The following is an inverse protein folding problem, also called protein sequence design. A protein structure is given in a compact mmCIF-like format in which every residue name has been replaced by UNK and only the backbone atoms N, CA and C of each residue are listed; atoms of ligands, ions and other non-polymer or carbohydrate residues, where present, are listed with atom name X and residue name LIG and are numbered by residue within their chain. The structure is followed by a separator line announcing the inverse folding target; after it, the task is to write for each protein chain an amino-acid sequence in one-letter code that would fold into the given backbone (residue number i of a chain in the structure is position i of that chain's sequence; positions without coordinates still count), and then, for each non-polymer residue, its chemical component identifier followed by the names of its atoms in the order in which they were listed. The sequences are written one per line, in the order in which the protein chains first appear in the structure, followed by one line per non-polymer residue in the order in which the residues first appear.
data_IF_587834979355
#
_entry.id   IF_587834979355
#
_cell.length_a   1.000
_cell.length_b   1.000
_cell.length_c   1.000
_cell.angle_alpha   90.00
_cell.angle_beta   90.00
_cell.angle_gamma   90.00
#
_symmetry.space_group_name_H-M   'P 1'
#
loop_
_entity.id
_entity.type
_entity.pdbx_description
1 polymer ?
#
# COMPACT_ATOMS: atom_id res chain seq x y z
N UNK A 1 18.02 35.86 36.12
CA UNK A 1 19.23 35.89 34.98
C UNK A 1 19.88 34.87 34.94
N UNK A 2 19.82 33.54 35.81
CA UNK A 2 21.02 32.54 35.31
C UNK A 2 20.59 31.54 33.85
N UNK A 3 18.97 31.69 33.88
CA UNK A 3 18.48 30.96 32.62
C UNK A 3 19.24 30.85 31.10
N UNK A 4 19.76 32.41 31.00
CA UNK A 4 19.81 32.82 29.40
C UNK A 4 21.52 32.43 29.23
N UNK A 5 22.75 32.46 29.92
CA UNK A 5 23.76 32.10 29.50
C UNK A 5 23.60 30.52 29.44
N UNK A 6 22.78 29.76 30.03
CA UNK A 6 22.69 28.35 29.78
C UNK A 6 22.71 27.80 27.98
N UNK A 7 21.57 28.45 27.65
CA UNK A 7 20.80 28.57 25.71
C UNK A 7 21.81 29.31 25.16
N UNK A 8 22.87 29.93 25.62
CA UNK A 8 23.59 31.28 24.36
C UNK A 8 25.15 29.66 24.33
N UNK A 9 25.41 28.81 25.82
CA UNK A 9 26.53 28.27 25.46
C UNK A 9 25.78 26.83 24.91
N UNK A 10 24.86 26.20 24.96
CA UNK A 10 24.27 25.04 24.12
C UNK A 10 24.02 25.75 22.55
N UNK A 11 23.66 26.78 22.08
CA UNK A 11 23.58 26.97 20.87
C UNK A 11 25.02 27.44 20.02
N UNK A 12 26.06 27.59 21.27
CA UNK A 12 27.50 27.99 20.74
C UNK A 12 28.40 26.33 20.56
N UNK A 13 28.17 25.92 21.76
CA UNK A 13 28.39 24.23 21.45
C UNK A 13 27.63 23.60 20.18
N UNK A 14 26.37 23.55 19.83
CA UNK A 14 25.90 22.98 18.38
C UNK A 14 26.56 23.66 17.33
N UNK A 15 26.73 24.91 17.38
CA UNK A 15 27.03 25.95 15.99
C UNK A 15 28.55 25.49 15.96
N UNK A 16 29.57 25.23 17.43
CA UNK A 16 30.88 24.51 17.21
C UNK A 16 30.87 22.99 16.32
N UNK A 17 30.05 22.46 17.28
CA UNK A 17 29.57 20.88 16.17
C UNK A 17 29.31 21.21 14.73
N UNK A 18 28.69 21.70 14.36
CA UNK A 18 28.15 21.77 13.00
C UNK A 18 29.50 22.58 12.24
N UNK A 19 29.97 23.38 12.75
CA UNK A 19 31.38 23.79 11.96
C UNK A 19 32.48 22.85 11.35
N UNK A 20 32.67 22.17 12.95
CA UNK A 20 33.90 21.06 12.98
C UNK A 20 33.40 19.74 12.01
N UNK A 21 31.52 19.46 12.21
CA UNK A 21 31.44 18.45 11.16
C UNK A 21 31.61 18.83 9.76
N UNK A 22 31.02 20.23 9.27
CA UNK A 22 30.97 20.36 8.15
C UNK A 22 32.48 20.64 7.33
N UNK A 23 33.62 21.33 8.02
CA UNK A 23 35.28 20.71 8.11
C UNK A 23 35.50 19.46 8.01
N UNK A 24 35.13 18.79 9.13
CA UNK A 24 35.78 17.24 8.47
C UNK A 24 34.86 16.72 7.38
N UNK A 25 33.80 17.43 7.21
CA UNK A 25 33.24 16.76 5.60
C UNK A 25 34.21 17.43 4.33
N UNK A 26 34.29 18.58 4.42
CA UNK A 26 35.07 19.25 3.41
C UNK A 26 36.72 18.16 3.15
N UNK A 27 37.06 18.34 4.38
CA UNK A 27 38.48 17.30 4.27
C UNK A 27 38.40 16.05 4.04
N UNK A 28 37.64 15.35 4.46
CA UNK A 28 37.58 14.38 3.32
C UNK A 28 37.05 14.00 2.45
N UNK A 29 35.90 15.32 2.07
CA UNK A 29 35.97 15.20 0.35
C UNK A 29 37.06 15.29 -0.36
N UNK A 30 37.84 16.61 0.19
CA UNK A 30 39.20 16.50 -0.51
C UNK A 30 40.38 15.48 -0.56
N UNK A 31 40.26 14.88 0.40
CA UNK A 31 41.06 13.74 0.45
C UNK A 31 40.85 12.51 -0.20
N UNK A 32 39.23 12.29 -0.02
CA UNK A 32 38.53 11.81 -1.25
C UNK A 32 38.93 11.78 -3.10
N UNK A 33 39.01 13.50 -2.86
CA UNK A 33 39.56 14.22 -3.80
C UNK A 33 40.71 13.91 -4.79
N UNK A 34 41.78 13.71 -3.35
CA UNK A 34 43.01 13.28 -3.82
C UNK A 34 43.54 12.12 -4.05
N UNK A 35 42.90 10.83 -3.77
CA UNK A 35 42.91 9.67 -3.85
C UNK A 35 41.82 9.41 -4.86
N UNK A 36 40.96 9.68 -5.80
CA UNK A 36 40.53 9.71 -6.79
C UNK A 36 40.62 9.89 -8.27
N UNK A 37 41.99 10.35 -8.25
CA UNK A 37 43.05 10.58 -9.14
C UNK A 37 42.86 9.60 -10.11
N UNK A 38 43.04 8.43 -9.27
CA UNK A 38 43.35 7.08 -10.34
C UNK A 38 42.71 6.29 -10.15
N UNK A 39 41.14 5.98 -10.21
CA UNK A 39 40.28 4.48 -10.66
C UNK A 39 38.82 5.26 -11.41
N UNK A 40 38.00 4.65 -11.77
CA UNK A 40 37.12 4.56 -12.95
C UNK A 40 35.71 5.18 -12.24
N UNK A 41 35.50 6.60 -12.74
CA UNK A 41 34.17 6.96 -12.64
C UNK A 41 32.57 6.98 -11.94
N UNK A 42 32.43 5.46 -12.33
CA UNK A 42 30.91 4.96 -12.09
C UNK A 42 30.71 4.41 -10.69
N UNK A 43 31.87 3.80 -9.96
CA UNK A 43 31.84 3.18 -8.89
C UNK A 43 31.54 4.51 -7.86
N UNK A 44 32.35 6.11 -8.17
CA UNK A 44 32.45 6.71 -7.50
C UNK A 44 30.98 7.60 -6.58
N UNK A 45 30.07 7.74 -7.78
CA UNK A 45 29.07 8.34 -7.59
C UNK A 45 27.88 7.44 -6.50
N UNK A 46 27.61 6.54 -6.40
CA UNK A 46 27.08 5.58 -5.62
C UNK A 46 27.80 5.58 -4.23
N UNK A 47 29.20 5.79 -3.93
CA UNK A 47 29.38 5.98 -2.55
C UNK A 47 29.09 7.14 -1.82
N UNK A 48 29.41 8.13 -2.91
CA UNK A 48 29.26 9.56 -2.53
C UNK A 48 27.61 9.96 -1.85
N UNK A 49 26.67 9.19 -2.86
CA UNK A 49 25.11 9.87 -2.41
C UNK A 49 24.65 8.75 -1.35
N UNK A 50 25.48 7.71 -0.86
CA UNK A 50 24.73 6.89 0.84
C UNK A 50 25.57 7.42 1.62
N UNK A 51 26.62 7.86 1.85
CA UNK A 51 27.31 8.64 3.30
C UNK A 51 26.38 9.91 3.37
N UNK A 52 26.14 10.92 2.05
CA UNK A 52 25.65 11.92 2.09
C UNK A 52 24.24 12.21 2.30
N UNK A 53 23.11 10.82 2.55
CA UNK A 53 22.12 10.94 2.81
C UNK A 53 22.10 10.44 3.95
N UNK A 54 23.09 9.60 4.89
CA UNK A 54 22.91 8.90 6.35
C UNK A 54 23.03 10.36 7.10
N UNK A 55 24.10 11.23 6.65
CA UNK A 55 24.48 12.48 7.74
C UNK A 55 23.52 13.21 7.51
N UNK A 56 22.87 13.91 6.66
CA UNK A 56 22.29 14.69 6.23
C UNK A 56 20.66 14.23 7.14
N UNK A 57 20.50 13.19 7.04
CA UNK A 57 19.01 12.67 7.77
C UNK A 57 19.26 12.78 9.77
N UNK A 58 20.90 12.39 9.73
CA UNK A 58 21.08 12.59 11.30
C UNK A 58 21.06 13.58 11.67
N UNK A 59 21.72 14.83 11.03
CA UNK A 59 21.91 16.01 11.02
C UNK A 59 20.58 16.75 11.70
N UNK A 60 19.68 15.80 10.30
CA UNK A 60 17.80 16.89 10.36
C UNK A 60 17.32 16.17 11.28
N UNK A 61 17.32 14.96 12.41
CA UNK A 61 17.23 14.38 13.24
C UNK A 61 17.19 15.38 14.75
N UNK A 62 18.45 15.57 14.68
CA UNK A 62 19.34 16.79 15.82
C UNK A 62 18.94 17.88 15.67
N UNK A 63 18.36 18.64 14.20
CA UNK A 63 17.64 19.90 14.48
C UNK A 63 16.58 20.14 14.44
N UNK A 64 15.63 19.27 14.20
CA UNK A 64 14.12 18.66 14.40
C UNK A 64 13.88 18.98 16.05
N UNK A 65 14.98 18.36 16.66
CA UNK A 65 14.56 18.33 17.93
C UNK A 65 14.94 19.79 18.91
N UNK A 66 16.28 20.39 18.43
CA UNK A 66 16.57 21.50 18.85
C UNK A 66 15.91 22.75 18.73
N UNK A 67 15.12 22.84 17.46
CA UNK A 67 14.17 23.80 16.63
C UNK A 67 12.56 23.82 17.13
N UNK A 68 12.18 22.30 17.59
CA UNK A 68 10.76 22.58 18.30
C UNK A 68 10.83 23.13 19.33
N UNK A 69 12.16 23.31 19.90
CA UNK A 69 11.88 24.23 21.18
C UNK A 69 12.39 25.70 21.05
N UNK A 70 12.85 26.29 20.19
CA UNK A 70 12.82 27.45 19.96
C UNK A 70 12.35 28.19 18.78
N UNK A 71 11.19 28.99 19.39
CA UNK A 71 9.97 29.66 18.10
C UNK A 71 11.06 30.74 17.68
N UNK A 72 11.23 30.65 16.82
CA UNK A 72 12.07 32.03 16.15
C UNK A 72 11.51 31.76 14.87
N UNK A 73 11.21 32.86 13.95
CA UNK A 73 10.33 33.52 12.72
C UNK A 73 11.37 33.08 11.80
N UNK A 74 13.11 33.43 11.74
CA UNK A 74 14.00 33.55 10.87
C UNK A 74 14.25 31.62 10.47
N UNK A 75 13.65 30.89 11.55
CA UNK A 75 13.78 29.60 11.11
C UNK A 75 12.49 29.23 10.14
N UNK A 76 11.55 29.57 10.03
CA UNK A 76 10.11 28.99 9.07
C UNK A 76 10.94 29.60 7.48
N UNK A 77 11.51 30.47 7.09
CA UNK A 77 12.12 31.00 6.53
C UNK A 77 12.91 29.96 5.45
N UNK A 78 13.66 29.46 6.35
CA UNK A 78 14.56 28.70 6.25
C UNK A 78 14.05 27.21 5.85
N UNK A 79 13.39 26.64 6.44
CA UNK A 79 12.58 25.60 5.90
C UNK A 79 11.93 26.04 5.09
N UNK A 80 11.21 26.67 4.44
CA UNK A 80 10.08 27.34 3.43
C UNK A 80 11.49 27.35 2.23
N UNK A 81 12.72 28.25 2.57
CA UNK A 81 13.62 27.71 1.22
C UNK A 81 13.98 26.50 1.06
N UNK A 82 14.13 25.76 1.92
CA UNK A 82 14.98 24.57 1.76
C UNK A 82 13.65 23.70 1.16
N UNK A 83 12.90 23.36 1.75
CA UNK A 83 11.38 22.80 0.94
C UNK A 83 10.70 22.98 -0.39
N UNK A 84 11.99 24.08 -0.71
CA UNK A 84 11.54 24.74 -2.19
C UNK A 84 13.47 24.20 -3.34
N UNK A 85 14.23 23.98 -2.39
CA UNK A 85 15.31 23.56 -3.14
C UNK A 85 15.01 21.82 -3.35
N UNK A 86 14.73 21.54 -2.68
CA UNK A 86 14.05 19.71 -2.57
C UNK A 86 12.97 20.02 -3.44
N UNK A 87 12.12 20.67 -4.00
CA UNK A 87 11.14 20.71 -5.00
C UNK A 87 12.02 21.03 -6.48
N UNK A 88 13.21 21.81 -6.74
CA UNK A 88 13.63 22.19 -7.41
C UNK A 88 14.64 21.01 -8.09
N UNK A 89 15.65 20.19 -7.16
CA UNK A 89 15.61 19.00 -7.27
C UNK A 89 15.44 18.45 -7.95
N UNK A 90 14.31 18.26 -7.53
CA UNK A 90 13.55 16.90 -7.50
C UNK A 90 13.07 17.01 -8.75
N UNK A 91 12.48 17.88 -9.42
CA UNK A 91 11.83 18.43 -10.78
C UNK A 91 13.14 18.31 -11.67
N UNK A 92 13.93 18.71 -11.67
CA UNK A 92 15.87 18.52 -12.27
C UNK A 92 15.88 16.78 -12.56
N UNK A 93 15.43 16.08 -11.59
CA UNK A 93 16.06 14.77 -11.33
C UNK A 93 14.85 13.80 -12.20
N UNK A 94 13.35 14.57 -12.76
CA UNK A 94 12.41 13.97 -13.27
C UNK A 94 12.24 14.39 -14.58
N UNK A 95 12.75 15.50 -14.97
CA UNK A 95 12.95 15.32 -16.28
C UNK A 95 14.25 14.35 -17.38
N UNK A 96 15.13 14.59 -16.62
CA UNK A 96 16.19 13.52 -16.87
C UNK A 96 15.12 11.49 -16.97
N UNK A 97 14.87 11.20 -16.11
CA UNK A 97 14.39 10.43 -16.07
C UNK A 97 13.07 10.30 -17.17
N UNK A 98 12.39 10.94 -17.30
CA UNK A 98 11.55 10.79 -18.52
C UNK A 98 11.45 10.79 -19.45
N UNK A 99 12.90 11.63 -19.98
CA UNK A 99 13.65 11.81 -21.57
C UNK A 99 14.15 10.09 -21.47
N UNK A 100 14.91 9.22 -20.74
CA UNK A 100 14.51 7.84 -20.83
C UNK A 100 14.22 6.54 -20.66
N UNK A 101 12.87 7.06 -19.87
CA UNK A 101 11.08 6.64 -20.39
C UNK A 101 10.71 6.51 -21.72
N UNK A 102 10.90 7.59 -22.61
CA UNK A 102 10.03 7.91 -23.27
C UNK A 102 10.32 7.07 -24.60
N UNK A 103 12.05 5.96 -25.14
CA UNK A 103 12.09 5.72 -25.83
C UNK A 103 12.14 4.01 -25.85
N UNK A 104 11.62 3.92 -24.42
CA UNK A 104 10.93 2.20 -24.18
C UNK A 104 9.91 1.43 -24.55
N UNK A 105 8.53 2.22 -24.33
CA UNK A 105 7.50 1.79 -24.42
C UNK A 105 6.39 2.77 -25.52
N UNK A 106 6.79 2.55 -26.36
CA UNK A 106 6.41 3.21 -27.65
C UNK A 106 5.52 1.62 -28.23
N UNK A 107 4.73 0.93 -27.63
CA UNK A 107 3.66 0.22 -28.10
C UNK A 107 2.62 -0.64 -27.49
N UNK A 108 1.57 -0.67 -27.92
CA UNK A 108 0.25 -1.17 -27.26
C UNK A 108 -0.35 -1.00 -25.56
N UNK A 109 -1.45 -0.20 -25.68
CA UNK A 109 -2.57 -0.76 -24.67
C UNK A 109 -2.02 -0.31 -22.91
N UNK A 110 -1.51 0.56 -22.82
CA UNK A 110 -1.00 1.47 -21.61
C UNK A 110 -3.12 1.64 -20.72
N UNK A 111 -3.09 0.87 -20.18
CA UNK A 111 -4.75 1.31 -19.46
C UNK A 111 -5.19 2.45 -19.12
N UNK A 112 -6.16 3.08 -18.92
CA UNK A 112 -6.52 4.37 -18.64
C UNK A 112 -6.12 4.96 -17.19
N UNK A 113 -6.16 4.16 -16.25
CA UNK A 113 -5.65 4.16 -15.00
C UNK A 113 -3.97 4.08 -14.75
N UNK A 114 -2.91 3.55 -15.38
CA UNK A 114 -2.01 3.76 -15.43
C UNK A 114 -1.32 5.05 -16.12
N UNK A 115 -2.29 6.00 -17.00
CA UNK A 115 -2.09 7.00 -17.25
C UNK A 115 -2.65 7.92 -16.45
N UNK A 116 -3.28 7.41 -15.79
CA UNK A 116 -4.00 8.47 -14.34
C UNK A 116 -3.33 8.66 -13.12
N UNK A 117 -2.43 7.89 -12.98
CA UNK A 117 -1.76 8.30 -11.78
C UNK A 117 -0.37 9.00 -11.82
N UNK A 118 -0.27 9.19 -13.51
CA UNK A 118 0.93 10.40 -13.77
C UNK A 118 0.15 11.82 -13.69
N UNK A 119 -0.96 12.10 -13.14
CA UNK A 119 -1.43 13.34 -13.22
C UNK A 119 -1.58 14.00 -12.19
N UNK A 120 -1.46 13.07 -11.08
CA UNK A 120 -2.54 13.76 -9.40
C UNK A 120 -1.70 13.96 -8.37
N UNK A 121 -0.36 14.58 -8.80
CA UNK A 121 0.44 15.09 -7.40
C UNK A 121 0.12 16.45 -6.90
N UNK A 122 -1.03 17.15 -6.91
CA UNK A 122 -0.82 18.56 -6.30
C UNK A 122 -1.94 18.67 -5.53
N UNK A 123 -2.71 17.65 -5.31
CA UNK A 123 -3.49 17.55 -4.07
C UNK A 123 -4.29 16.16 -4.13
N UNK A 124 -3.70 14.86 -3.43
CA UNK A 124 -3.88 13.36 -3.23
C UNK A 124 -5.82 13.59 -2.76
N UNK A 125 -6.87 13.82 -4.10
CA UNK A 125 -7.98 13.26 -3.82
C UNK A 125 -8.32 12.33 -4.60
N UNK A 126 -7.90 11.02 -3.90
CA UNK A 126 -8.42 9.74 -4.48
C UNK A 126 -10.22 9.21 -3.77
N UNK A 127 -10.92 9.38 -5.09
CA UNK A 127 -12.42 8.71 -4.90
C UNK A 127 -12.06 7.42 -3.81
N UNK A 128 -11.43 6.10 -3.92
CA UNK A 128 -11.16 4.85 -3.72
C UNK A 128 -9.97 5.02 -3.09
N UNK A 129 -10.13 4.58 -1.62
CA UNK A 129 -8.26 3.70 -1.71
C UNK A 129 -8.58 2.60 -0.94
N UNK A 130 -7.91 1.87 -0.61
CA UNK A 130 -7.69 0.76 0.46
C UNK A 130 -6.36 0.86 1.14
N UNK A 131 -7.21 0.26 2.52
CA UNK A 131 -6.11 0.24 3.39
C UNK A 131 -5.90 -1.39 3.64
N UNK A 132 -4.76 -2.28 3.17
CA UNK A 132 -4.01 -3.55 3.74
C UNK A 132 -3.13 -3.42 4.63
N UNK A 133 -3.12 -4.66 6.04
CA UNK A 133 -2.19 -4.74 6.33
C UNK A 133 -1.62 -6.36 5.92
N UNK A 134 -0.60 -6.53 5.72
CA UNK A 134 -0.51 -7.69 4.70
C UNK A 134 1.25 -8.20 5.47
N UNK A 135 1.61 -9.72 6.16
CA UNK A 135 2.40 -10.33 6.53
C UNK A 135 2.50 -11.66 5.23
N UNK A 136 3.62 -11.64 5.13
CA UNK A 136 4.18 -12.49 4.00
C UNK A 136 5.66 -13.65 4.87
N UNK A 137 5.14 -14.41 5.26
CA UNK A 137 6.42 -15.16 5.64
C UNK A 137 6.12 -16.96 5.65
N UNK A 138 7.73 -17.31 5.51
CA UNK A 138 8.20 -18.79 4.90
C UNK A 138 6.89 -19.47 5.50
N UNK A 139 6.45 -19.72 6.57
CA UNK A 139 5.27 -20.81 7.53
C UNK A 139 4.00 -20.61 7.57
N UNK A 140 3.53 -19.73 6.55
CA UNK A 140 2.19 -19.20 5.99
C UNK A 140 1.77 -20.85 5.69
N UNK A 141 0.40 -20.91 6.01
CA UNK A 141 0.00 -22.08 5.78
C UNK A 141 -0.77 -21.70 4.59
N UNK A 142 -1.61 -20.78 4.11
CA UNK A 142 -1.47 -20.49 3.31
C UNK A 142 -1.03 -20.12 1.89
N UNK A 143 0.26 -20.25 2.16
CA UNK A 143 1.99 -20.25 1.23
C UNK A 143 1.30 -18.51 0.44
N UNK A 144 0.72 -17.88 0.97
CA UNK A 144 0.61 -16.53 -0.26
C UNK A 144 2.34 -15.79 0.37
N UNK A 145 2.58 -15.31 -1.18
CA UNK A 145 3.91 -15.15 -1.25
C UNK A 145 3.74 -13.55 -2.11
N UNK A 146 4.67 -12.82 -2.36
CA UNK A 146 4.67 -11.79 -3.26
C UNK A 146 4.07 -11.41 -4.44
N UNK A 147 4.08 -12.61 -5.65
CA UNK A 147 3.54 -13.76 -6.44
C UNK A 147 1.97 -12.87 -6.60
N UNK A 148 1.49 -13.23 -5.60
CA UNK A 148 -0.28 -13.01 -5.38
C UNK A 148 -0.61 -11.98 -4.67
N UNK A 149 0.35 -11.24 -3.67
CA UNK A 149 0.40 -10.20 -3.39
C UNK A 149 -0.48 -9.06 -4.63
N UNK A 150 0.99 -9.22 -5.93
CA UNK A 150 1.27 -8.12 -6.95
C UNK A 150 -0.11 -8.79 -7.90
N UNK A 151 -0.65 -9.79 -7.89
CA UNK A 151 -1.48 -10.31 -8.88
C UNK A 151 -3.05 -9.42 -8.44
N UNK A 152 -3.35 -9.76 -6.82
CA UNK A 152 -4.19 -8.92 -6.10
C UNK A 152 -4.19 -7.27 -6.34
N UNK A 153 -2.58 -6.65 -6.25
CA UNK A 153 -2.84 -5.33 -6.35
C UNK A 153 -3.22 -4.82 -7.44
N UNK A 154 -2.95 -6.03 -8.95
CA UNK A 154 -3.52 -5.08 -10.39
C UNK A 154 -5.08 -5.68 -9.78
N UNK A 155 -5.58 -6.65 -9.79
CA UNK A 155 -6.59 -6.55 -9.53
C UNK A 155 -7.16 -5.40 -8.63
N UNK A 156 -7.09 -5.09 -7.51
CA UNK A 156 -7.68 -3.89 -6.81
C UNK A 156 -7.91 -2.50 -7.76
N UNK A 157 -6.63 -2.49 -8.46
CA UNK A 157 -6.39 -1.44 -9.52
C UNK A 157 -7.49 -1.33 -10.63
N UNK A 158 -7.50 -2.81 -10.77
CA UNK A 158 -8.69 -3.14 -12.03
C UNK A 158 -10.00 -2.88 -11.39
N UNK A 159 -10.36 -3.00 -10.24
CA UNK A 159 -11.39 -2.90 -9.30
C UNK A 159 -12.10 -1.40 -9.36
N UNK A 160 -11.20 -0.17 -9.14
CA UNK A 160 -11.03 1.18 -9.10
C UNK A 160 -10.30 1.36 -7.75
N UNK A 161 -9.57 0.78 -7.23
CA UNK A 161 -8.78 1.54 -6.30
C UNK A 161 -8.11 2.53 -6.95
N UNK A 162 -7.70 3.84 -6.31
CA UNK A 162 -6.31 4.34 -6.51
C UNK A 162 -5.10 4.36 -6.36
N UNK A 163 -5.10 4.00 -4.92
CA UNK A 163 -3.99 4.02 -4.11
C UNK A 163 -4.26 2.97 -3.07
N UNK A 164 -3.35 2.59 -2.71
CA UNK A 164 -3.13 1.69 -1.44
C UNK A 164 -2.12 2.08 -0.39
N UNK A 165 -2.58 1.95 0.58
CA UNK A 165 -1.58 2.17 1.67
C UNK A 165 -1.78 1.24 2.35
N UNK A 166 -0.28 0.58 2.36
CA UNK A 166 0.00 -1.03 2.83
C UNK A 166 0.91 -1.06 4.40
N UNK A 167 0.29 -1.87 4.77
CA UNK A 167 0.93 -1.61 6.59
C UNK A 167 1.57 -3.17 6.12
N UNK A 168 3.47 -2.82 5.96
CA UNK A 168 3.25 -4.52 6.07
C UNK A 168 4.32 -5.06 7.16
N UNK A 169 3.25 -5.82 7.90
CA UNK A 169 3.29 -6.79 9.12
C UNK A 169 4.91 -7.69 8.85
N UNK A 170 5.72 -7.25 9.70
CA UNK A 170 7.40 -8.50 9.31
C UNK A 170 7.53 -8.59 10.64
N UNK A 171 7.95 -9.56 11.22
CA UNK A 171 8.62 -10.20 12.70
C UNK A 171 10.37 -10.25 12.01
N UNK A 172 10.61 -10.16 10.97
CA UNK A 172 12.21 -10.29 10.74
C UNK A 172 12.15 -9.42 9.36
N UNK A 173 13.63 -8.86 9.70
CA UNK A 173 13.80 -7.35 8.83
C UNK A 173 14.36 -8.20 7.15
N UNK A 174 14.36 -9.64 7.04
CA UNK A 174 14.25 -10.25 5.78
C UNK A 174 12.79 -10.56 5.19
N UNK A 175 11.58 -9.98 5.87
CA UNK A 175 10.22 -10.30 5.65
C UNK A 175 10.22 -9.04 4.91
N UNK A 176 11.04 -7.67 5.22
CA UNK A 176 10.63 -6.54 4.65
C UNK A 176 10.30 -6.64 3.02
N UNK A 177 9.02 -5.77 2.64
CA UNK A 177 9.00 -5.55 1.27
C UNK A 177 8.84 -4.59 0.87
N UNK A 178 9.84 -3.37 0.89
CA UNK A 178 9.60 -2.13 0.32
C UNK A 178 10.88 -1.87 -0.79
N UNK A 179 11.90 -3.02 -0.66
CA UNK A 179 12.80 -3.27 -1.55
C UNK A 179 11.90 -3.95 -3.12
N UNK A 180 11.09 -5.41 -2.60
CA UNK A 180 10.79 -5.52 -3.60
C UNK A 180 9.12 -4.53 -4.37
N UNK A 181 8.78 -4.10 -3.08
CA UNK A 181 7.69 -2.76 -3.87
C UNK A 181 7.62 -1.49 -4.63
N UNK A 182 9.49 -1.27 -4.94
CA UNK A 182 10.13 -0.06 -4.95
C UNK A 182 9.16 0.48 -6.13
N UNK A 183 8.64 -0.90 -7.17
CA UNK A 183 8.35 -0.10 -8.47
C UNK A 183 6.71 0.43 -8.30
N UNK A 184 5.76 -0.10 -7.26
CA UNK A 184 4.93 0.00 -6.63
C UNK A 184 4.75 1.45 -5.92
N UNK A 185 5.65 1.77 -5.26
CA UNK A 185 6.19 2.88 -4.25
C UNK A 185 6.34 4.35 -5.28
N UNK A 186 7.65 3.85 -5.97
CA UNK A 186 7.85 5.35 -6.76
C UNK A 186 6.94 5.40 -7.88
N UNK A 187 5.86 4.79 -8.49
CA UNK A 187 4.78 5.22 -8.85
C UNK A 187 3.71 5.75 -8.52
N UNK A 188 3.40 5.78 -7.08
CA UNK A 188 2.65 6.50 -6.31
C UNK A 188 0.71 5.72 -6.27
N UNK A 189 1.52 4.32 -6.92
CA UNK A 189 0.36 3.50 -6.88
C UNK A 189 0.41 2.62 -5.33
N UNK A 190 1.64 2.69 -4.40
CA UNK A 190 1.19 1.84 -3.26
C UNK A 190 2.02 3.15 -2.42
N UNK A 191 1.33 3.39 -0.90
CA UNK A 191 2.40 3.87 0.00
C UNK A 191 2.87 2.69 1.12
N UNK A 192 3.96 2.44 1.22
CA UNK A 192 4.58 1.57 2.32
C UNK A 192 4.50 2.08 3.46
N UNK A 193 3.80 1.27 4.22
CA UNK A 193 4.05 1.53 5.94
C UNK A 193 4.77 0.38 6.65
N UNK A 194 5.60 0.92 6.88
CA UNK A 194 6.50 -0.26 7.74
C UNK A 194 6.07 -0.19 9.26
N UNK A 195 5.41 -1.60 9.54
CA UNK A 195 4.86 -2.34 11.06
C UNK A 195 5.10 -3.44 11.11
N UNK A 196 6.46 -3.47 11.75
CA UNK A 196 6.55 -4.56 12.30
C UNK A 196 6.23 -5.36 13.46
N UNK A 197 6.24 -6.12 13.41
CA UNK A 197 5.54 -6.98 14.70
C UNK A 197 5.13 -7.00 15.93
N UNK A 198 5.95 -5.69 16.65
CA UNK A 198 6.41 -4.95 17.67
C UNK A 198 5.74 -3.94 17.56
N UNK A 199 5.15 -3.51 16.36
CA UNK A 199 4.51 -1.92 16.34
C UNK A 199 2.88 -1.90 17.38
N UNK A 200 2.74 -2.69 17.46
CA UNK A 200 1.62 -2.67 18.46
C UNK A 200 1.34 -2.74 19.68
N UNK A 201 0.33 -1.51 20.38
CA UNK A 201 0.62 -1.28 21.98
C UNK A 201 0.42 -2.52 22.69
N UNK A 202 -0.46 -3.59 22.01
CA UNK A 202 -0.71 -4.24 22.42
C UNK A 202 -0.26 -5.78 22.37
N UNK A 203 1.03 -6.15 22.45
CA UNK A 203 1.52 -6.76 21.93
C UNK A 203 1.13 -8.64 22.32
N UNK A 204 0.53 -8.95 20.94
CA UNK A 204 0.00 -10.38 20.61
C UNK A 204 -1.27 -10.72 19.82
N UNK A 205 -2.43 -9.96 19.62
CA UNK A 205 -3.33 -10.27 18.29
C UNK A 205 -3.07 -9.64 17.24
N UNK A 206 -2.63 -10.71 16.27
CA UNK A 206 -2.69 -9.65 14.83
C UNK A 206 -3.88 -8.98 14.38
N UNK A 207 -5.43 -9.64 15.57
CA UNK A 207 -6.72 -8.52 15.21
C UNK A 207 -6.46 -7.38 15.55
N UNK A 208 -5.59 -6.85 16.96
CA UNK A 208 -5.49 -5.42 17.48
C UNK A 208 -4.20 -4.87 16.59
N UNK A 209 -3.18 -5.50 15.95
CA UNK A 209 -2.20 -5.14 14.68
C UNK A 209 -3.23 -4.84 13.75
N UNK A 210 -3.72 -5.15 13.47
CA UNK A 210 -4.63 -4.92 11.96
C UNK A 210 -5.62 -3.87 12.37
N UNK A 211 -5.92 -3.32 13.65
CA UNK A 211 -6.87 -2.34 13.82
C UNK A 211 -6.19 -1.42 13.99
N UNK A 212 -4.97 -1.45 14.77
CA UNK A 212 -4.06 -0.18 15.05
C UNK A 212 -3.68 0.01 13.43
N UNK A 213 -3.09 -0.53 12.76
CA UNK A 213 -2.83 -0.22 11.95
C UNK A 213 -3.42 0.71 10.55
N UNK A 214 -4.85 0.15 10.92
CA UNK A 214 -6.18 0.88 10.08
C UNK A 214 -6.31 2.24 10.17
N UNK A 215 -6.09 1.86 11.77
CA UNK A 215 -6.96 3.50 12.48
C UNK A 215 -5.28 4.38 12.48
N UNK A 216 -4.27 4.33 12.22
CA UNK A 216 -2.80 4.81 12.44
C UNK A 216 -2.86 5.91 10.55
N UNK A 217 -3.09 5.15 9.76
CA UNK A 217 -3.04 5.07 8.94
C UNK A 217 -4.15 6.04 8.02
N UNK A 218 -5.69 5.66 8.67
CA UNK A 218 -6.34 6.29 8.40
C UNK A 218 -6.81 8.07 9.60
N UNK A 219 -5.96 7.94 10.32
CA UNK A 219 -5.65 9.14 11.05
C UNK A 219 -4.71 10.06 10.07
N UNK A 220 -3.79 9.13 9.22
CA UNK A 220 -3.08 10.01 8.74
C UNK A 220 -3.21 10.56 7.09
N UNK A 221 -3.72 9.53 6.59
CA UNK A 221 -4.12 10.00 4.85
C UNK A 221 -5.86 9.51 4.87
N UNK A 222 -6.70 9.28 5.79
CA UNK A 222 -8.07 9.22 5.72
C UNK A 222 -8.27 10.36 5.10
N UNK A 223 -8.25 12.15 4.90
CA UNK A 223 -8.68 12.82 4.29
C UNK A 223 -8.30 12.96 2.72
N UNK A 224 -7.31 12.26 2.65
CA UNK A 224 -6.84 11.63 0.91
C UNK A 224 -7.68 11.51 -0.20
N UNK A 225 -8.70 10.44 0.36
CA UNK A 225 -9.53 9.87 -0.15
C UNK A 225 -10.82 9.92 0.41
N UNK A 226 -12.27 10.10 -0.40
CA UNK A 226 -13.70 9.86 -0.28
C UNK A 226 -14.04 8.46 0.33
N UNK A 227 -14.31 7.36 -0.69
CA UNK A 227 -14.76 6.06 -0.12
C UNK A 227 -12.85 5.70 0.45
N UNK A 228 -13.14 4.96 1.22
CA UNK A 228 -11.83 3.51 2.18
C UNK A 228 -12.12 1.89 2.10
N UNK A 229 -11.34 1.21 1.15
CA UNK A 229 -12.01 -0.34 1.33
C UNK A 229 -10.63 -1.05 2.45
N UNK A 230 -11.06 -1.53 3.12
CA UNK A 230 -10.51 -2.19 3.82
C UNK A 230 -10.37 -4.05 3.82
N UNK A 231 -9.59 -4.66 3.48
CA UNK A 231 -9.40 -5.82 2.71
C UNK A 231 -8.26 -6.66 3.36
N UNK A 232 -8.36 -8.06 2.97
CA UNK A 232 -6.97 -8.92 3.40
C UNK A 232 -6.63 -9.44 1.85
N UNK A 233 -5.31 -9.75 1.19
CA UNK A 233 -4.49 -9.95 -0.05
C UNK A 233 -5.61 -10.98 -0.74
N UNK A 234 -6.03 -12.19 0.06
CA UNK A 234 -7.15 -13.09 -0.31
C UNK A 234 -8.48 -12.86 -0.86
N UNK A 235 -8.96 -11.35 -0.63
CA UNK A 235 -10.35 -10.88 -1.00
C UNK A 235 -10.11 -10.12 -1.83
N UNK A 236 -11.31 -10.42 -2.72
CA UNK A 236 -11.36 -9.54 -3.59
C UNK A 236 -13.05 -9.36 -3.97
N UNK A 237 -13.41 -8.48 -4.08
CA UNK A 237 -14.83 -7.16 -4.24
C UNK A 237 -15.55 -7.50 -5.57
N UNK A 238 -16.33 -8.22 -5.41
CA UNK A 238 -16.97 -8.79 -6.91
C UNK A 238 -17.96 -8.33 -7.17
N UNK A 239 -18.32 -8.18 -8.36
CA UNK A 239 -20.00 -7.63 -8.92
C UNK A 239 -20.07 -8.18 -10.24
N UNK A 240 -21.02 -9.93 -10.40
CA UNK A 240 -21.50 -10.39 -10.95
C UNK A 240 -21.93 -9.80 -12.29
N UNK A 241 -22.83 -8.65 -12.86
CA UNK A 241 -23.28 -7.52 -13.50
C UNK A 241 -22.43 -6.47 -14.54
N UNK A 242 -21.08 -6.13 -13.32
CA UNK A 242 -20.40 -5.20 -13.95
C UNK A 242 -18.92 -6.06 -13.38
N UNK A 243 -17.79 -6.49 -14.96
CA UNK A 243 -16.62 -6.88 -14.75
C UNK A 243 -15.91 -5.55 -15.42
N UNK A 244 -16.35 -4.46 -16.02
CA UNK A 244 -15.40 -3.78 -16.65
C UNK A 244 -14.54 -2.70 -15.75
N UNK A 245 -13.26 -2.47 -16.43
CA UNK A 245 -12.24 -1.41 -15.30
C UNK A 245 -12.94 -0.43 -14.86
N UNK A 246 -12.98 -0.22 -12.95
CA UNK A 246 -13.39 0.26 -11.98
C UNK A 246 -15.16 0.29 -11.85
N UNK A 247 -15.16 -0.93 -11.70
CA UNK A 247 -16.50 -1.80 -11.88
C UNK A 247 -16.94 -1.17 -10.25
N UNK A 248 -16.11 -1.00 -8.68
CA UNK A 248 -16.44 -0.21 -7.91
C UNK A 248 -17.02 0.46 -7.19
N UNK A 249 -15.90 1.85 -8.41
CA UNK A 249 -16.55 2.99 -8.67
C UNK A 249 -17.73 3.49 -8.79
N UNK A 250 -17.80 3.00 -10.08
CA UNK A 250 -19.36 2.92 -10.78
C UNK A 250 -20.33 2.48 -10.04
N UNK A 251 -20.17 1.32 -9.24
CA UNK A 251 -21.10 0.89 -8.28
C UNK A 251 -21.21 2.01 -7.21
N UNK A 252 -20.55 2.20 -6.10
CA UNK A 252 -20.65 3.48 -5.61
C UNK A 252 -21.03 4.75 -5.95
N UNK A 253 -20.58 4.98 -7.41
CA UNK A 253 -21.71 6.20 -7.72
C UNK A 253 -22.58 6.06 -7.64
N UNK A 254 -23.06 5.06 -8.55
CA UNK A 254 -24.77 4.47 -8.84
C UNK A 254 -25.57 4.87 -7.53
N UNK A 255 -25.04 4.40 -6.44
CA UNK A 255 -25.80 4.08 -5.04
C UNK A 255 -25.59 5.87 -4.47
N UNK A 256 -24.69 6.57 -4.87
CA UNK A 256 -24.60 7.47 -4.25
C UNK A 256 -25.39 9.01 -4.63
N UNK A 257 -25.72 8.61 -6.34
CA UNK A 257 -26.52 9.57 -6.85
C UNK A 257 -28.30 9.22 -6.13
N UNK A 258 -28.69 7.54 -6.80
CA UNK A 258 -30.15 7.27 -6.45
C UNK A 258 -30.04 7.14 -5.41
N UNK A 259 -29.49 6.95 -4.39
CA UNK A 259 -29.92 6.76 -2.67
C UNK A 259 -29.55 8.20 -2.10
N UNK A 260 -28.78 8.73 -2.45
CA UNK A 260 -28.17 10.29 -1.62
C UNK A 260 -27.48 9.93 -0.66
N UNK A 261 -26.71 11.39 -0.28
CA UNK A 261 -25.69 11.82 0.49
C UNK A 261 -25.58 10.83 1.81
N UNK A 262 -26.72 10.16 2.30
CA UNK A 262 -26.85 9.65 3.49
C UNK A 262 -25.94 8.49 3.96
N UNK A 263 -25.76 7.90 2.80
CA UNK A 263 -25.04 6.50 2.71
C UNK A 263 -23.47 6.80 2.78
N UNK A 264 -22.84 5.61 3.59
CA UNK A 264 -21.48 5.74 4.13
C UNK A 264 -21.05 4.55 4.44
N UNK A 265 -21.48 3.40 4.34
CA UNK A 265 -21.17 2.22 4.07
C UNK A 265 -21.59 1.16 3.11
N UNK A 266 -21.25 0.70 2.08
CA UNK A 266 -21.34 -0.46 1.99
C UNK A 266 -20.49 -1.63 2.24
N UNK A 267 -21.72 -2.90 2.36
CA UNK A 267 -21.34 -3.98 3.19
C UNK A 267 -20.86 -5.48 1.81
N UNK A 268 -20.03 -6.21 1.67
CA UNK A 268 -20.09 -7.37 1.43
C UNK A 268 -19.92 -8.76 1.93
N UNK A 269 -21.16 -9.16 1.21
CA UNK A 269 -21.31 -10.95 1.98
C UNK A 269 -19.92 -11.59 2.03
N UNK A 270 -19.52 -12.56 2.60
CA UNK A 270 -18.18 -13.00 2.52
C UNK A 270 -18.46 -14.32 1.72
N UNK A 271 -18.05 -14.82 0.52
CA UNK A 271 -17.66 -15.65 -0.11
C UNK A 271 -16.81 -16.77 -0.36
N UNK A 272 -16.33 -18.15 0.09
CA UNK A 272 -15.46 -18.57 -0.43
C UNK A 272 -14.89 -19.17 -1.50
N UNK A 273 -14.29 -19.28 -1.91
CA UNK A 273 -13.73 -20.44 -2.83
C UNK A 273 -12.65 -21.08 -2.49
N UNK A 274 -12.83 -22.50 -2.78
CA UNK A 274 -12.61 -23.97 -2.07
C UNK A 274 -11.57 -24.45 -3.43
N UNK A 275 -11.07 -25.47 -2.85
CA UNK A 275 -10.31 -26.50 -3.84
C UNK A 275 -9.31 -26.71 -3.93
N UNK A 276 -8.63 -27.30 -4.88
CA UNK A 276 -7.21 -27.78 -4.68
C UNK A 276 -6.67 -26.72 -5.91
N UNK A 277 -7.59 -25.76 -6.74
CA UNK A 277 -7.32 -25.34 -7.79
C UNK A 277 -6.23 -26.20 -8.90
N UNK A 278 -6.36 -25.33 -9.77
CA UNK A 278 -5.88 -25.91 -11.60
C UNK A 278 -4.40 -25.52 -11.60
N UNK A 279 -3.19 -26.25 -10.95
CA UNK A 279 -1.85 -25.82 -10.90
C UNK A 279 -1.69 -26.40 -11.95
N UNK A 280 -2.19 -26.46 -13.12
CA UNK A 280 -1.64 -25.97 -14.55
C UNK A 280 -1.77 -24.52 -14.63
N UNK A 281 -2.66 -23.81 -14.43
CA UNK A 281 -2.61 -22.25 -13.94
C UNK A 281 -1.68 -21.61 -12.98
N UNK A 282 -1.30 -20.32 -13.20
CA UNK A 282 -0.16 -19.45 -12.80
C UNK A 282 -1.14 -18.64 -11.54
N UNK A 283 -2.22 -17.92 -12.05
CA UNK A 283 -2.91 -17.21 -11.16
C UNK A 283 -3.63 -17.36 -10.35
N UNK A 284 -3.93 -17.35 -9.06
CA UNK A 284 -4.95 -17.72 -8.10
C UNK A 284 -6.64 -17.31 -8.69
N UNK A 285 -6.61 -16.05 -9.27
CA UNK A 285 -8.65 -16.25 -10.05
C UNK A 285 -8.93 -17.28 -10.85
N UNK A 286 -7.23 -17.60 -11.73
CA UNK A 286 -7.36 -18.80 -12.62
C UNK A 286 -7.80 -20.59 -11.58
N UNK A 287 -6.95 -20.42 -10.98
CA UNK A 287 -7.14 -21.61 -10.24
C UNK A 287 -7.99 -22.05 -9.14
N UNK A 288 -8.53 -21.09 -8.89
CA UNK A 288 -9.88 -21.31 -7.31
C UNK A 288 -10.65 -20.74 -8.27
N UNK A 289 -11.88 -22.25 -8.85
CA UNK A 289 -12.91 -21.52 -9.74
C UNK A 289 -13.90 -22.06 -8.63
N UNK A 290 -14.07 -22.82 -8.07
CA UNK A 290 -15.33 -23.69 -6.86
C UNK A 290 -15.45 -22.40 -6.03
N UNK A 291 -16.96 -21.80 -5.65
CA UNK A 291 -17.59 -20.86 -4.76
C UNK A 291 -18.45 -22.10 -4.16
N UNK A 292 -18.69 -21.42 -2.71
CA UNK A 292 -19.86 -21.79 -1.55
C UNK A 292 -21.12 -21.58 -2.14
N UNK A 293 -22.45 -22.16 -2.32
CA UNK A 293 -23.25 -21.25 -2.60
C UNK A 293 -24.40 -20.19 -2.06
N UNK A 294 -23.54 -20.54 -0.63
CA UNK A 294 -24.12 -18.98 0.14
C UNK A 294 -23.11 -18.64 1.42
N UNK A 295 -23.66 -17.70 1.33
CA UNK A 295 -22.20 -16.24 2.37
C UNK A 295 -21.85 -17.44 3.61
N UNK A 296 -20.37 -17.04 3.71
CA UNK A 296 -20.18 -18.62 4.76
C UNK A 296 -20.50 -18.07 6.16
N UNK A 297 -20.42 -17.04 6.79
CA UNK A 297 -21.08 -16.20 7.69
C UNK A 297 -21.56 -14.43 7.21
N UNK A 298 -21.96 -14.39 8.47
CA UNK A 298 -22.82 -12.84 8.69
C UNK A 298 -21.40 -11.87 8.57
N UNK A 299 -20.44 -12.37 8.74
CA UNK A 299 -19.23 -11.43 8.76
C UNK A 299 -19.34 -10.89 7.17
N UNK A 300 -19.33 -9.28 7.53
CA UNK A 300 -19.11 -8.62 5.98
C UNK A 300 -17.36 -7.93 6.10
N UNK A 301 -17.26 -7.48 4.56
CA UNK A 301 -16.31 -6.61 4.67
C UNK A 301 -16.64 -5.25 3.93
N UNK A 302 -16.19 -3.87 4.26
CA UNK A 302 -17.05 -2.88 3.99
C UNK A 302 -16.19 -2.17 3.18
N UNK A 303 -16.81 -1.20 2.58
CA UNK A 303 -16.23 0.28 1.94
C UNK A 303 -16.87 1.21 2.46
N UNK A 304 -16.24 2.10 2.82
CA UNK A 304 -16.52 3.16 3.91
C UNK A 304 -16.43 4.61 3.37
N UNK A 305 -17.24 5.80 3.46
CA UNK A 305 -17.37 6.96 3.45
C UNK A 305 -16.09 7.49 4.36
N UNK A 306 -15.14 8.16 4.63
CA UNK A 306 -14.07 9.09 5.02
C UNK A 306 -14.33 9.51 5.78
N UNK A 307 -15.64 10.41 5.62
CA UNK A 307 -16.17 11.38 6.52
C UNK A 307 -17.37 11.15 7.68
N UNK A 308 -17.57 9.74 7.29
CA UNK A 308 -18.12 8.91 7.98
C UNK A 308 -17.79 8.07 9.46
N UNK A 309 -16.43 7.47 9.31
CA UNK A 309 -15.98 6.59 9.89
C UNK A 309 -15.49 7.12 11.30
N UNK A 310 -15.40 7.19 12.62
CA UNK A 310 -14.67 7.50 13.48
C UNK A 310 -13.56 6.51 13.94
N UNK A 311 -13.79 5.02 13.69
CA UNK A 311 -12.75 4.27 13.96
C UNK A 311 -12.60 2.53 13.02
N UNK A 312 -11.49 2.51 12.62
CA UNK A 312 -11.60 0.93 12.06
C UNK A 312 -11.44 -0.11 12.82
N UNK A 313 -12.35 -1.07 12.96
CA UNK A 313 -12.78 -2.69 13.68
C UNK A 313 -12.55 -3.15 12.04
N UNK A 314 -12.20 -4.65 12.40
CA UNK A 314 -12.17 -5.90 11.52
C UNK A 314 -12.81 -6.28 10.18
N UNK A 315 -14.48 -6.13 11.39
CA UNK A 315 -15.47 -6.23 10.07
C UNK A 315 -16.72 -5.30 10.40
N UNK A 316 -16.57 -4.41 11.54
CA UNK A 316 -17.84 -3.75 11.62
C UNK A 316 -17.19 -2.10 12.54
N UNK A 317 -16.95 -1.72 11.29
CA UNK A 317 -16.07 -0.26 11.79
C UNK A 317 -17.05 0.66 12.59
N UNK A 318 -16.98 1.89 13.50
CA UNK A 318 -17.57 2.37 14.11
C UNK A 318 -17.33 3.51 12.79
N UNK A 319 -19.09 4.13 13.11
CA UNK A 319 -19.42 5.33 11.94
C UNK A 319 -20.14 6.00 12.81
N UNK A 320 -19.71 7.36 13.00
CA UNK A 320 -20.17 8.32 13.38
C UNK A 320 -21.26 9.10 12.72
N UNK A 321 -21.90 8.50 11.64
CA UNK A 321 -22.78 8.87 10.81
C UNK A 321 -23.03 8.00 9.66
N UNK A 322 -24.69 7.98 8.90
CA UNK A 322 -25.17 7.85 8.33
C UNK A 322 -25.60 6.22 7.95
N UNK A 323 -26.27 5.64 6.94
CA UNK A 323 -26.70 4.72 6.25
C UNK A 323 -25.53 3.95 6.19
N UNK A 324 -25.76 2.37 6.48
CA UNK A 324 -25.47 1.24 5.66
C UNK A 324 -26.01 0.35 4.48
N UNK A 325 -25.78 0.02 3.29
CA UNK A 325 -26.46 -0.39 2.32
C UNK A 325 -25.48 -2.02 2.58
N UNK A 326 -26.31 -3.18 2.46
CA UNK A 326 -26.06 -4.35 2.34
C UNK A 326 -27.10 -4.45 1.04
N UNK A 327 -26.12 -5.22 0.11
CA UNK A 327 -26.70 -5.52 -1.35
C UNK A 327 -27.94 -6.66 -1.01
N UNK A 328 -29.26 -6.36 -1.57
CA UNK A 328 -30.59 -7.34 -2.04
C UNK A 328 -30.18 -9.04 -2.82
N UNK A 329 -29.03 -8.46 -3.51
CA UNK A 329 -28.82 -9.59 -4.12
C UNK A 329 -27.27 -9.52 -4.30
N UNK A 330 -26.42 -11.28 -3.84
CA UNK A 330 -25.21 -11.10 -4.25
C UNK A 330 -24.10 -10.94 -5.14
N UNK A 331 -25.34 -10.68 -6.40
CA UNK A 331 -24.55 -10.41 -7.97
C UNK A 331 -24.69 -9.20 -7.98
N UNK A 332 -24.84 -8.45 -6.82
CA UNK A 332 -24.49 -6.91 -7.01
C UNK A 332 -23.61 -6.72 -6.92
N UNK A 333 -23.07 -7.05 -5.28
CA UNK A 333 -22.02 -6.52 -4.84
C UNK A 333 -21.36 -7.82 -3.46
N UNK A 334 -20.23 -8.23 -3.77
CA UNK A 334 -19.82 -9.56 -2.83
C UNK A 334 -18.62 -9.55 -2.74
N UNK A 335 -18.21 -10.17 -1.19
CA UNK A 335 -16.61 -10.49 -1.58
C UNK A 335 -16.16 -11.87 -1.38
N UNK A 336 -15.17 -12.11 -2.47
CA UNK A 336 -14.93 -13.40 -3.08
C UNK A 336 -13.60 -13.52 -2.32
N UNK A 337 -13.36 -14.50 -1.13
CA UNK A 337 -12.18 -14.75 -0.58
C UNK A 337 -11.83 -16.17 -0.56
N UNK A 338 -10.40 -16.22 -1.46
CA UNK A 338 -9.36 -17.72 -1.74
C UNK A 338 -8.89 -18.18 -0.88
N UNK A 339 -9.47 -19.18 0.12
CA UNK A 339 -9.43 -19.82 0.70
C UNK A 339 -8.56 -21.17 0.29
N UNK A 340 -8.74 -21.72 -0.84
CA UNK A 340 -8.48 -22.91 -1.83
C UNK A 340 -8.86 -24.52 -0.50
N UNK A 341 -7.59 -25.09 -0.60
CA UNK A 341 -7.86 -26.56 -0.17
C UNK A 341 -7.89 -26.55 1.93
N UNK A 342 -6.85 -25.49 2.32
CA UNK A 342 -6.47 -25.46 3.42
C UNK A 342 -7.87 -25.20 4.29
N UNK A 343 -8.91 -24.49 4.25
CA UNK A 343 -9.91 -24.67 5.17
C UNK A 343 -11.40 -25.41 4.34
N UNK A 344 -11.04 -26.09 3.63
CA UNK A 344 -12.30 -26.86 3.23
C UNK A 344 -12.24 -27.90 4.26
N UNK A 345 -10.99 -28.79 3.79
CA UNK A 345 -10.65 -29.89 5.38
C UNK A 345 -10.83 -29.11 6.69
N UNK A 346 -10.86 -27.70 7.22
CA UNK A 346 -11.37 -27.17 8.27
C UNK A 346 -13.27 -27.21 8.22
N UNK A 347 -13.69 -26.66 7.55
CA UNK A 347 -15.04 -26.69 7.27
C UNK A 347 -15.57 -28.11 7.65
N UNK A 348 -15.09 -29.08 6.37
CA UNK A 348 -15.34 -30.78 6.81
C UNK A 348 -15.13 -31.16 8.23
N UNK A 349 -14.32 -30.93 8.99
CA UNK A 349 -14.40 -31.19 10.44
C UNK A 349 -15.62 -30.25 11.00
N UNK A 350 -15.62 -29.17 10.84
CA UNK A 350 -16.90 -28.51 11.82
C UNK A 350 -18.44 -28.79 11.16
N UNK A 351 -18.53 -29.16 9.50
CA UNK A 351 -19.68 -29.78 9.08
C UNK A 351 -20.04 -31.30 9.38
N UNK A 352 -19.39 -32.06 10.62
CA UNK A 352 -19.48 -33.11 10.71
C UNK A 352 -19.20 -34.30 9.79
N UNK A 353 -18.37 -33.84 9.18
CA UNK A 353 -17.46 -34.38 7.57
C UNK A 353 -17.60 -34.51 6.31
N UNK A 354 -19.17 -33.34 6.11
CA UNK A 354 -19.39 -33.10 4.82
C UNK A 354 -18.86 -31.70 4.48
N UNK A 355 -18.26 -31.88 3.20
CA UNK A 355 -17.53 -30.66 2.50
C UNK A 355 -18.73 -29.87 2.50
N UNK A 356 -18.49 -28.06 2.53
CA UNK A 356 -19.68 -27.25 2.17
C UNK A 356 -19.78 -27.25 0.50
N UNK A 357 -21.05 -27.22 0.05
CA UNK A 357 -21.43 -27.34 -1.04
C UNK A 357 -21.07 -25.79 -2.08
N UNK A 358 -20.31 -26.40 -3.13
CA UNK A 358 -19.44 -25.81 -3.75
C UNK A 358 -20.02 -26.09 -5.41
N UNK A 359 -19.92 -24.09 -5.88
CA UNK A 359 -20.91 -24.61 -7.64
C UNK A 359 -19.42 -24.07 -8.31
N UNK A 360 -19.33 -24.50 -9.41
CA UNK A 360 -18.49 -23.82 -10.82
C UNK A 360 -18.57 -22.30 -10.68
N UNK A 361 -17.68 -21.50 -10.81
CA UNK A 361 -17.56 -20.04 -10.53
C UNK A 361 -16.18 -19.26 -11.52
N UNK A 362 -16.35 -20.15 -12.53
CA UNK A 362 -15.26 -19.68 -13.74
C UNK A 362 -15.72 -18.16 -13.76
N UNK A 363 -16.75 -17.65 -13.78
CA UNK A 363 -16.70 -16.14 -14.02
C UNK A 363 -15.86 -14.89 -13.74
N UNK A 364 -14.98 -15.37 -12.37
CA UNK A 364 -13.95 -14.38 -12.04
C UNK A 364 -12.75 -15.04 -13.12
N UNK A 365 -12.27 -15.99 -13.30
CA UNK A 365 -11.29 -16.46 -14.33
C UNK A 365 -11.46 -16.33 -15.59
N UNK A 366 -12.69 -15.82 -15.69
CA UNK A 366 -13.24 -15.81 -17.46
C UNK A 366 -12.89 -13.87 -17.81
N UNK A 367 -13.60 -13.25 -16.53
CA UNK A 367 -13.97 -11.84 -16.93
C UNK A 367 -12.72 -11.27 -16.02
N UNK A 368 -11.64 -11.48 -15.38
CA UNK A 368 -10.15 -10.88 -15.32
C UNK A 368 -9.23 -11.48 -15.15
N UNK A 369 -9.19 -12.98 -15.57
CA UNK A 369 -8.06 -13.35 -16.04
C UNK A 369 -6.79 -12.67 -16.85
N UNK A 370 -7.17 -12.81 -17.91
CA UNK A 370 -6.33 -12.16 -19.22
C UNK A 370 -6.24 -10.94 -18.79
N UNK A 371 -7.39 -10.18 -18.46
CA UNK A 371 -7.00 -8.99 -17.94
C UNK A 371 -5.69 -8.30 -17.20
N UNK A 372 -6.12 -9.01 -16.02
CA UNK A 372 -5.37 -9.19 -14.98
C UNK A 372 -3.71 -9.33 -15.32
N UNK A 373 -3.34 -10.40 -16.02
CA UNK A 373 -2.60 -10.80 -16.61
C UNK A 373 -1.76 -10.35 -17.19
N UNK A 374 -2.67 -9.33 -18.12
CA UNK A 374 -2.04 -7.96 -19.26
C UNK A 374 -1.50 -7.12 -18.42
N UNK A 375 -1.92 -6.86 -17.60
CA UNK A 375 -1.57 -5.87 -16.41
C UNK A 375 -0.54 -5.98 -15.69
N UNK A 376 -0.04 -7.25 -15.34
CA UNK A 376 0.74 -7.48 -14.91
C UNK A 376 1.78 -7.54 -15.99
N UNK A 377 2.16 -8.41 -16.91
CA UNK A 377 2.90 -8.32 -17.78
C UNK A 377 3.72 -7.18 -18.91
N UNK A 378 2.50 -6.09 -18.75
CA UNK A 378 2.65 -4.60 -19.17
C UNK A 378 3.58 -3.50 -17.95
N UNK A 379 3.15 -4.28 -16.98
CA UNK A 379 4.00 -3.62 -15.65
C UNK A 379 5.16 -4.22 -15.19
N UNK A 380 5.40 -4.98 -16.46
CA UNK A 380 6.99 -5.39 -16.03
C UNK A 380 6.88 -6.76 -15.19
N UNK A 381 6.00 -7.26 -14.48
CA UNK A 381 5.60 -8.23 -13.34
C UNK A 381 5.61 -9.70 -13.93
N UNK A 382 6.64 -9.94 -14.69
CA UNK A 382 6.75 -11.38 -15.02
C UNK A 382 6.95 -12.78 -13.79
N UNK A 383 7.90 -12.03 -12.80
CA UNK A 383 7.47 -13.08 -11.68
C UNK A 383 6.29 -13.47 -11.12
N UNK A 384 5.23 -12.80 -10.79
CA UNK A 384 4.15 -12.60 -10.22
C UNK A 384 2.87 -13.71 -10.70
N UNK A 385 3.49 -14.53 -11.53
CA UNK A 385 3.12 -16.01 -12.26
C UNK A 385 3.60 -16.90 -11.42
N UNK A 386 2.66 -18.11 -10.35
CA UNK A 386 3.29 -19.31 -10.01
C UNK A 386 2.41 -20.39 -9.78
N UNK A 387 2.36 -21.01 -10.10
CA UNK A 387 1.77 -22.93 -10.09
C UNK A 387 2.00 -23.26 -8.85
N UNK A 388 3.13 -22.76 -7.65
CA UNK A 388 3.35 -23.62 -6.86
C UNK A 388 3.91 -23.29 -5.47
N UNK A 389 2.98 -21.74 -5.61
CA UNK A 389 2.50 -21.03 -4.09
C UNK A 389 1.14 -20.49 -3.72
N UNK A 390 0.38 -20.13 -3.26
CA UNK A 390 -0.65 -19.38 -2.50
C UNK A 390 -1.67 -20.99 -2.32
N UNK A 391 -2.90 -20.45 -2.41
CA UNK A 391 -3.78 -22.10 -1.27
C UNK A 391 -4.15 -22.84 -2.14
#
# INVERSE_FOLDING_TARGET
MKKNTYCKVALWACAVIYLTSFLWSLYSVRELTRSLQSSPRDSVIVAIEQDDFVLKNATLFMLEDVLLNTKSYKVSKLIDEHEHLKRKIWNKRRKTVETENINVLSGSAISKWQKKIRSNETRRNYFLVEILMVRLYEHDKARWTLKELKQWLHYMLWAGVEHVYMCNHYDKGSEKLNSSLTKYIQSGILTYVDWPWNASSNSGDIKNHQMECYNRVFRRFGHTAKWIITTDMDEYPFCKNDVDEGFLKRYIHKFFIFKGKHICQFLMQNYLMLGEGDRSKNMTIERITQIVEKPTNDLTKTIIRSDCVERFEIHTHIMTKGSRILPSDPSELMMIHFWGQRLQNKLINENNGEPPKTVDFNHVSDSFGSVIRQSLLSFGENDAFSNSTGP
#
